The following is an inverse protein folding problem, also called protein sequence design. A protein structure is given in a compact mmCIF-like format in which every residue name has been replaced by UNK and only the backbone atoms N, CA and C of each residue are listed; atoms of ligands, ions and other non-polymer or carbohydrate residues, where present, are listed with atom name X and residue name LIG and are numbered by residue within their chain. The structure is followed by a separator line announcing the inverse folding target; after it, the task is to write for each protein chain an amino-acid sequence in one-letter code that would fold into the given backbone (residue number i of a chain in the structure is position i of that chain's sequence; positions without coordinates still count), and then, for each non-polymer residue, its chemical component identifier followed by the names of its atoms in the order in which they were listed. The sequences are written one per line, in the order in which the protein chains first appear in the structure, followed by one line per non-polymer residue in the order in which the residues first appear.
data_IF_006732136246
#
_entry.id   IF_006732136246
#
_cell.length_a   1.000
_cell.length_b   1.000
_cell.length_c   1.000
_cell.angle_alpha   90.00
_cell.angle_beta   90.00
_cell.angle_gamma   90.00
#
_symmetry.space_group_name_H-M   'P 1'
#
loop_
_entity.id
_entity.type
_entity.pdbx_description
1 polymer ?
#
# COMPACT_ATOMS: atom_id res chain seq x y z
N UNK A 1 -13.95 -33.46 0.18
CA UNK A 1 -12.16 -33.48 0.49
C UNK A 1 -12.62 -32.43 2.11
N UNK A 2 -11.97 -32.92 3.10
CA UNK A 2 -12.45 -32.82 4.93
C UNK A 2 -11.66 -31.84 5.35
N UNK A 3 -12.41 -30.67 5.57
CA UNK A 3 -12.35 -29.41 6.02
C UNK A 3 -10.76 -29.35 7.36
N UNK A 4 -11.01 -30.74 7.97
CA UNK A 4 -10.11 -30.72 8.97
C UNK A 4 -8.55 -30.74 8.32
N UNK A 5 -8.60 -31.58 7.14
CA UNK A 5 -7.51 -31.68 5.92
C UNK A 5 -7.02 -30.90 5.53
N UNK A 6 -7.66 -29.68 5.26
CA UNK A 6 -7.22 -28.17 4.63
C UNK A 6 -6.75 -27.64 5.93
N UNK A 7 -7.19 -27.39 6.93
CA UNK A 7 -7.02 -27.32 8.37
C UNK A 7 -5.26 -27.39 8.52
N UNK A 8 -4.96 -28.76 8.49
CA UNK A 8 -3.94 -29.38 9.04
C UNK A 8 -2.28 -29.03 8.25
N UNK A 9 -3.11 -29.19 6.95
CA UNK A 9 -2.15 -28.57 5.37
C UNK A 9 -1.64 -27.45 5.63
N UNK A 10 -2.60 -26.43 5.55
CA UNK A 10 -2.31 -24.63 6.36
C UNK A 10 -1.87 -24.70 7.23
N UNK A 11 -1.59 -25.41 8.45
CA UNK A 11 -0.58 -25.38 9.16
C UNK A 11 0.98 -25.91 8.99
N UNK A 12 1.21 -26.50 8.65
CA UNK A 12 2.57 -27.05 8.22
C UNK A 12 3.25 -26.92 7.11
N UNK A 13 2.98 -25.96 6.47
CA UNK A 13 3.35 -25.55 5.18
C UNK A 13 3.19 -26.35 4.35
N UNK A 14 2.75 -27.68 4.22
CA UNK A 14 3.04 -28.31 3.17
C UNK A 14 1.98 -28.29 2.18
N UNK A 15 1.77 -28.03 1.54
CA UNK A 15 0.69 -27.73 0.48
C UNK A 15 0.57 -29.10 -0.52
N UNK A 16 -1.14 -29.57 -0.39
CA UNK A 16 -1.11 -30.75 -1.71
C UNK A 16 -0.82 -30.42 -2.82
N UNK A 17 -0.13 -30.58 -4.11
CA UNK A 17 -0.31 -30.43 -5.13
C UNK A 17 -1.75 -30.32 -5.94
N UNK A 18 -2.73 -30.73 -5.82
CA UNK A 18 -3.67 -30.68 -6.59
C UNK A 18 -5.02 -29.69 -5.57
N UNK A 19 -4.63 -29.10 -4.61
CA UNK A 19 -5.06 -28.05 -3.77
C UNK A 19 -4.44 -26.66 -4.28
N UNK A 20 -2.93 -26.62 -4.35
CA UNK A 20 -1.81 -25.98 -5.21
C UNK A 20 -2.55 -25.56 -6.72
N UNK A 21 -2.59 -26.16 -7.70
CA UNK A 21 -2.96 -26.04 -8.49
C UNK A 21 -4.60 -25.48 -8.76
N UNK A 22 -5.44 -25.99 -8.09
CA UNK A 22 -6.48 -25.11 -8.03
C UNK A 22 -6.66 -23.72 -7.29
N UNK A 23 -5.96 -23.56 -6.37
CA UNK A 23 -5.68 -22.57 -5.62
C UNK A 23 -5.52 -21.58 -6.63
N UNK A 24 -4.16 -21.68 -6.92
CA UNK A 24 -3.47 -21.23 -8.60
C UNK A 24 -4.23 -20.65 -9.32
N UNK A 25 -5.44 -21.28 -9.73
CA UNK A 25 -6.71 -20.89 -10.86
C UNK A 25 -7.28 -20.30 -10.44
N UNK A 26 -7.75 -20.22 -9.02
CA UNK A 26 -9.29 -19.81 -8.48
C UNK A 26 -8.90 -18.42 -7.50
N UNK A 27 -7.69 -17.92 -7.37
CA UNK A 27 -6.69 -17.38 -6.50
C UNK A 27 -6.52 -16.03 -7.87
N UNK A 28 -6.04 -14.92 -6.49
CA UNK A 28 -4.88 -13.82 -6.68
C UNK A 28 -3.54 -13.97 -6.71
N UNK A 29 -3.11 -12.81 -7.73
CA UNK A 29 -2.06 -12.31 -7.69
C UNK A 29 -1.52 -11.39 -7.60
N UNK A 30 -0.28 -10.57 -6.37
CA UNK A 30 0.20 -9.59 -6.66
C UNK A 30 1.53 -9.34 -7.16
N UNK A 31 1.71 -9.10 -8.14
CA UNK A 31 3.02 -9.05 -8.66
C UNK A 31 3.96 -7.91 -8.76
N UNK A 32 4.58 -7.40 -8.05
CA UNK A 32 5.82 -5.97 -8.48
C UNK A 32 7.24 -6.64 -8.96
N UNK A 33 7.38 -6.04 -9.90
CA UNK A 33 8.87 -5.99 -10.42
C UNK A 33 9.33 -4.89 -10.45
N UNK A 34 10.70 -5.10 -10.38
CA UNK A 34 12.33 -4.23 -10.00
C UNK A 34 12.21 -3.78 -8.40
N UNK A 35 11.39 -4.73 -7.87
CA UNK A 35 11.68 -4.45 -6.10
C UNK A 35 13.28 -4.65 -6.19
N UNK A 36 13.87 -3.99 -5.34
CA UNK A 36 14.91 -4.22 -4.86
C UNK A 36 15.45 -5.49 -4.02
N UNK A 37 16.00 -6.18 -4.15
CA UNK A 37 16.30 -7.33 -3.06
C UNK A 37 17.03 -6.36 -1.66
N UNK A 38 16.58 -7.37 -0.27
CA UNK A 38 16.82 -6.50 0.77
C UNK A 38 15.48 -5.82 1.49
N UNK A 39 14.54 -5.57 0.58
CA UNK A 39 13.42 -4.80 1.18
C UNK A 39 12.11 -5.33 2.20
N UNK A 40 11.89 -5.26 3.20
CA UNK A 40 10.97 -5.75 3.93
C UNK A 40 9.15 -5.93 2.75
N UNK A 41 9.45 -7.05 2.70
CA UNK A 41 7.64 -7.43 2.13
C UNK A 41 6.54 -7.90 2.99
N UNK A 42 6.03 -7.42 3.18
CA UNK A 42 4.86 -7.72 4.08
C UNK A 42 3.33 -8.29 3.61
N UNK A 43 2.73 -8.91 3.85
CA UNK A 43 1.02 -9.05 3.56
C UNK A 43 0.23 -9.38 5.10
N UNK A 44 -0.74 -8.84 5.38
CA UNK A 44 -1.28 -9.09 6.65
C UNK A 44 -0.22 -9.03 7.59
N UNK A 45 -0.07 -10.36 8.06
CA UNK A 45 0.62 -10.60 9.56
C UNK A 45 1.98 -11.22 9.12
N UNK A 46 2.21 -11.01 7.97
CA UNK A 46 3.16 -12.01 7.68
C UNK A 46 4.08 -10.96 6.76
N UNK A 47 5.58 -10.93 7.01
CA UNK A 47 6.70 -10.22 6.55
C UNK A 47 7.77 -10.79 5.94
N UNK A 48 8.72 -10.63 5.10
CA UNK A 48 9.53 -11.11 4.53
C UNK A 48 10.53 -10.71 4.00
N UNK A 49 12.19 -10.87 3.95
CA UNK A 49 13.46 -9.71 3.20
C UNK A 49 13.27 -10.49 1.81
N UNK A 50 12.98 -9.88 0.96
CA UNK A 50 13.17 -9.83 -0.20
C UNK A 50 14.34 -10.24 -1.20
N UNK A 51 14.00 -11.56 -1.54
CA UNK A 51 15.55 -12.41 -2.32
C UNK A 51 15.26 -11.56 -3.74
N UNK A 52 16.73 -12.17 -4.41
CA UNK A 52 16.60 -11.43 -6.05
C UNK A 52 15.65 -12.09 -7.02
N UNK A 53 15.34 -13.23 -6.79
CA UNK A 53 14.42 -13.63 -8.05
C UNK A 53 12.64 -13.01 -6.97
N UNK A 54 12.68 -12.27 -6.24
CA UNK A 54 10.86 -12.60 -5.96
C UNK A 54 10.76 -12.07 -6.65
N UNK A 55 9.30 -11.87 -7.28
CA UNK A 55 8.26 -11.39 -8.06
C UNK A 55 7.33 -10.76 -7.38
N UNK A 56 6.67 -11.51 -6.52
CA UNK A 56 5.30 -11.10 -5.91
C UNK A 56 5.14 -12.13 -5.18
N UNK A 57 3.18 -12.13 -5.15
CA UNK A 57 2.48 -13.70 -4.09
C UNK A 57 1.90 -13.95 -4.77
N UNK A 58 1.19 -15.22 -4.59
CA UNK A 58 0.27 -16.35 -5.34
C UNK A 58 -0.56 -16.75 -4.56
N UNK A 59 -1.61 -16.71 -5.04
CA UNK A 59 -2.78 -17.72 -4.42
C UNK A 59 -3.60 -17.12 -2.99
N UNK A 60 -3.69 -15.55 -3.55
CA UNK A 60 -4.12 -14.47 -2.82
C UNK A 60 -5.85 -14.88 -2.62
N UNK A 61 -6.45 -14.97 -1.58
CA UNK A 61 -7.92 -15.76 -1.57
C UNK A 61 -8.89 -14.50 -1.94
N UNK A 62 -9.63 -14.56 -2.47
CA UNK A 62 -10.74 -13.67 -2.60
C UNK A 62 -11.09 -12.78 -0.99
N UNK A 63 -11.34 -10.89 -1.57
CA UNK A 63 -11.31 -10.46 0.20
C UNK A 63 -10.36 -9.13 0.03
N UNK A 64 -10.52 -8.73 1.39
CA UNK A 64 -9.64 -7.52 1.61
C UNK A 64 -7.99 -8.06 2.25
N UNK A 65 -6.88 -7.58 2.02
CA UNK A 65 -5.70 -7.90 2.15
C UNK A 65 -4.75 -6.07 1.85
N UNK A 66 -3.98 -6.23 2.73
CA UNK A 66 -3.36 -5.04 3.42
C UNK A 66 -1.63 -6.34 2.75
N UNK A 67 -0.79 -5.05 2.01
CA UNK A 67 0.26 -4.82 1.28
C UNK A 67 1.49 -3.76 2.13
N UNK A 68 2.52 -4.51 2.24
CA UNK A 68 3.39 -3.13 2.54
C UNK A 68 4.76 -3.54 2.08
N UNK A 69 5.68 -2.23 1.64
CA UNK A 69 7.13 -2.73 1.44
C UNK A 69 7.64 -1.74 2.59
N UNK A 70 9.12 -2.02 3.35
CA UNK A 70 9.36 -1.17 3.75
C UNK A 70 10.89 -1.34 3.69
N UNK A 71 11.93 -0.44 3.49
CA UNK A 71 13.23 0.16 3.46
C UNK A 71 13.77 0.02 4.85
N UNK A 72 14.83 -0.89 5.53
CA UNK A 72 15.61 -0.31 6.98
C UNK A 72 15.56 0.61 6.79
N UNK A 73 14.83 1.12 8.05
CA UNK A 73 14.76 2.82 8.85
C UNK A 73 14.02 3.64 7.63
N UNK A 74 13.28 3.10 6.98
CA UNK A 74 12.70 4.23 6.01
C UNK A 74 10.80 4.09 6.72
N UNK A 75 9.94 4.71 6.81
CA UNK A 75 8.55 4.64 6.54
C UNK A 75 7.93 3.46 5.93
N UNK A 76 7.14 2.97 6.71
CA UNK A 76 6.60 2.08 5.45
C UNK A 76 5.46 2.25 4.50
N UNK A 77 5.57 1.96 3.27
CA UNK A 77 4.48 2.37 2.57
C UNK A 77 3.59 1.06 1.99
N UNK A 78 2.41 0.71 2.35
CA UNK A 78 1.54 0.24 1.93
C UNK A 78 0.30 0.71 1.24
N UNK A 79 -0.60 -0.31 0.86
CA UNK A 79 -2.15 -0.07 0.59
C UNK A 79 -2.99 -1.13 0.89
N UNK A 80 -4.11 -1.29 0.92
CA UNK A 80 -5.37 -2.10 0.59
C UNK A 80 -5.83 -2.75 -1.04
N UNK A 81 -5.82 -3.88 -1.00
CA UNK A 81 -6.80 -4.33 -1.61
C UNK A 81 -8.09 -5.25 -1.85
N UNK A 82 -9.22 -5.40 -2.33
CA UNK A 82 -10.22 -6.54 -1.97
C UNK A 82 -9.57 -6.87 -3.75
N UNK A 83 -8.92 -8.39 -3.35
CA UNK A 83 -9.05 -8.90 -4.28
C UNK A 83 -9.90 -10.09 -4.92
N UNK A 84 -10.26 -10.07 -6.13
CA UNK A 84 -11.36 -10.91 -6.92
C UNK A 84 -10.80 -12.18 -7.29
N UNK A 85 -11.34 -13.46 -7.43
CA UNK A 85 -10.71 -14.62 -7.88
C UNK A 85 -10.27 -14.36 -9.07
N UNK A 86 -8.98 -14.99 -9.23
CA UNK A 86 -7.97 -14.77 -10.61
C UNK A 86 -7.65 -13.26 -10.88
N UNK A 87 -7.82 -12.49 -10.00
CA UNK A 87 -7.69 -11.39 -10.42
C UNK A 87 -5.62 -10.76 -10.40
N UNK A 88 -5.10 -10.40 -11.09
CA UNK A 88 -3.79 -9.93 -10.86
C UNK A 88 -3.67 -8.40 -10.57
N UNK A 89 -2.91 -7.92 -9.82
CA UNK A 89 -2.20 -6.69 -9.76
C UNK A 89 -0.80 -6.98 -9.50
N UNK A 90 -0.73 -5.88 -10.87
CA UNK A 90 0.31 -5.56 -11.64
C UNK A 90 1.14 -4.16 -10.77
N UNK A 91 2.14 -4.19 -10.22
CA UNK A 91 3.17 -3.28 -9.67
C UNK A 91 4.14 -2.98 -9.96
N UNK A 92 5.02 -1.67 -9.78
CA UNK A 92 6.63 -1.49 -10.69
C UNK A 92 7.07 -0.50 -9.53
N UNK A 93 8.01 -0.83 -9.24
CA UNK A 93 9.21 0.11 -7.96
C UNK A 93 9.73 0.75 -8.87
N UNK A 94 9.80 2.04 -8.19
CA UNK A 94 10.83 3.29 -8.63
C UNK A 94 11.68 3.50 -7.77
N UNK A 95 12.95 3.08 -8.31
CA UNK A 95 14.25 3.21 -7.51
C UNK A 95 14.64 4.43 -7.64
N UNK A 96 14.30 5.42 -8.19
CA UNK A 96 14.65 6.91 -7.77
C UNK A 96 13.19 7.34 -7.00
N UNK A 97 12.29 7.25 -7.17
CA UNK A 97 11.41 7.58 -5.89
C UNK A 97 11.57 6.61 -4.72
N UNK A 98 11.90 5.64 -4.69
CA UNK A 98 11.87 4.89 -3.75
C UNK A 98 10.48 4.16 -3.06
N UNK A 99 9.69 4.18 -3.92
CA UNK A 99 8.35 4.06 -3.75
C UNK A 99 7.96 3.58 -5.12
N UNK A 100 6.36 3.14 -5.19
CA UNK A 100 5.63 2.51 -6.27
C UNK A 100 6.05 3.68 -7.87
N UNK A 101 5.41 3.09 -8.51
CA UNK A 101 6.18 3.84 -9.68
C UNK A 101 4.12 4.48 -10.34
N UNK A 102 3.95 5.71 -10.06
CA UNK A 102 2.95 6.02 -10.40
C UNK A 102 1.97 6.01 -11.78
N UNK A 103 2.93 5.07 -12.52
CA UNK A 103 2.13 4.21 -14.04
C UNK A 103 1.62 3.16 -13.98
N UNK A 104 0.52 3.25 -13.80
CA UNK A 104 -0.21 2.04 -13.97
C UNK A 104 -0.30 0.98 -14.92
N UNK A 105 -0.04 -0.10 -14.78
CA UNK A 105 -0.40 -1.10 -15.54
C UNK A 105 -1.39 -1.13 -16.88
N UNK A 106 -0.73 -1.28 -17.86
CA UNK A 106 -1.82 -1.53 -18.97
C UNK A 106 -2.40 -2.46 -18.90
N UNK A 107 -3.42 -2.61 -19.80
CA UNK A 107 -4.21 -3.89 -19.96
C UNK A 107 -3.57 -5.11 -20.61
N UNK A 108 -2.59 -5.16 -21.81
CA UNK A 108 -2.04 -5.38 -22.36
C UNK A 108 -0.53 -6.53 -21.25
N UNK A 109 0.09 -5.50 -20.42
CA UNK A 109 0.58 -6.47 -19.28
C UNK A 109 0.40 -7.09 -18.53
N UNK A 110 -0.74 -6.61 -18.37
CA UNK A 110 -1.43 -7.77 -17.32
C UNK A 110 -1.87 -9.08 -18.10
N UNK A 111 -2.35 -8.67 -19.40
CA UNK A 111 -2.86 -9.89 -20.17
C UNK A 111 -1.33 -10.65 -20.76
N UNK A 112 -0.09 -10.15 -21.42
CA UNK A 112 0.91 -10.53 -21.17
C UNK A 112 1.60 -11.28 -19.93
N UNK A 113 1.32 -10.85 -18.75
CA UNK A 113 1.85 -11.55 -17.15
C UNK A 113 1.45 -12.61 -17.05
N UNK A 114 -0.21 -12.54 -17.41
CA UNK A 114 -0.99 -13.92 -17.48
C UNK A 114 -0.76 -14.94 -18.24
N UNK A 115 -0.58 -14.68 -19.59
CA UNK A 115 0.36 -15.71 -20.38
C UNK A 115 1.60 -16.22 -19.68
N UNK A 116 2.30 -15.24 -19.25
CA UNK A 116 3.90 -15.64 -18.56
C UNK A 116 3.79 -16.23 -17.28
N UNK A 117 2.52 -16.77 -16.51
CA UNK A 117 1.97 -16.81 -15.08
C UNK A 117 3.38 -18.31 -14.99
N UNK A 118 3.20 -19.00 -15.94
CA UNK A 118 3.47 -20.57 -15.05
C UNK A 118 5.05 -20.69 -15.26
N UNK A 119 6.02 -19.63 -16.17
CA UNK A 119 7.65 -19.58 -16.23
C UNK A 119 7.60 -18.71 -15.16
N UNK A 120 6.89 -17.69 -13.99
CA UNK A 120 7.12 -17.20 -13.26
C UNK A 120 6.56 -17.34 -11.95
N UNK A 121 6.03 -18.51 -11.67
CA UNK A 121 5.45 -19.47 -10.57
C UNK A 121 6.88 -19.58 -9.47
N UNK A 122 7.70 -20.12 -9.69
CA UNK A 122 8.71 -20.67 -8.92
C UNK A 122 9.26 -19.02 -7.83
N UNK A 123 9.11 -18.03 -8.71
CA UNK A 123 9.45 -16.50 -8.23
C UNK A 123 8.39 -16.24 -7.07
N UNK A 124 7.56 -16.60 -7.57
CA UNK A 124 5.96 -16.18 -6.84
C UNK A 124 6.08 -17.13 -4.90
N UNK A 125 5.88 -15.92 -3.88
CA UNK A 125 5.59 -16.42 -2.53
C UNK A 125 4.03 -16.98 -2.79
N UNK A 126 3.94 -18.14 -1.76
CA UNK A 126 2.44 -18.69 -1.66
C UNK A 126 2.05 -17.40 -0.21
N UNK A 127 0.99 -17.64 -0.58
CA UNK A 127 0.20 -16.60 0.32
C UNK A 127 0.32 -17.28 2.10
N UNK A 128 0.11 -16.70 2.97
CA UNK A 128 0.79 -17.30 4.18
C UNK A 128 -0.97 -17.52 4.72
N UNK A 129 -1.23 -18.86 4.34
CA UNK A 129 -2.55 -19.40 4.67
C UNK A 129 -2.31 -20.01 6.33
N UNK A 130 -1.39 -19.89 6.98
CA UNK A 130 -1.05 -20.35 8.71
C UNK A 130 -1.94 -18.65 9.54
N UNK A 131 -2.04 -17.65 8.67
CA UNK A 131 -2.35 -16.49 9.01
C UNK A 131 -3.52 -15.94 8.51
N UNK A 132 -4.24 -16.44 7.63
CA UNK A 132 -5.85 -16.49 6.85
C UNK A 132 -6.74 -16.05 7.93
N UNK A 133 -7.14 -17.10 8.87
CA UNK A 133 -7.66 -16.80 9.49
C UNK A 133 -8.35 -15.74 10.56
N UNK A 134 -7.26 -15.69 11.44
CA UNK A 134 -6.33 -14.41 12.02
C UNK A 134 -7.09 -12.82 11.51
N UNK A 135 -6.44 -13.09 9.80
CA UNK A 135 -6.54 -11.33 9.00
C UNK A 135 -8.50 -11.56 8.57
N UNK A 136 -8.59 -12.78 8.31
CA UNK A 136 -10.29 -12.62 7.99
C UNK A 136 -11.24 -12.06 9.31
N UNK A 137 -11.00 -12.25 10.52
CA UNK A 137 -11.80 -11.81 11.92
C UNK A 137 -11.45 -10.42 11.91
N UNK A 138 -10.24 -9.93 11.58
CA UNK A 138 -9.50 -8.41 11.48
C UNK A 138 -10.10 -7.43 10.69
N UNK A 139 -10.21 -8.01 9.43
CA UNK A 139 -11.06 -7.22 8.28
C UNK A 139 -12.26 -7.92 8.10
N UNK A 140 -13.51 -8.36 8.69
CA UNK A 140 -14.42 -9.05 8.21
C UNK A 140 -16.05 -7.51 8.04
N UNK A 141 -15.46 -6.48 8.79
CA UNK A 141 -16.30 -5.58 8.59
C UNK A 141 -16.21 -4.59 7.49
N UNK A 142 -15.11 -4.73 6.79
CA UNK A 142 -13.92 -4.04 6.25
C UNK A 142 -15.11 -4.05 4.77
N UNK A 143 -15.56 -3.87 4.17
CA UNK A 143 -15.81 -3.93 2.63
C UNK A 143 -15.05 -3.02 1.24
N UNK A 144 -15.76 -3.61 0.29
CA UNK A 144 -14.98 -2.70 -0.84
C UNK A 144 -15.82 -1.17 -0.66
N UNK A 145 -16.68 -1.18 -0.25
CA UNK A 145 -17.63 0.38 -0.51
C UNK A 145 -16.69 1.04 0.87
N UNK A 146 -16.65 0.57 1.84
CA UNK A 146 -15.24 1.15 2.69
C UNK A 146 -13.92 1.62 2.40
N UNK A 147 -13.18 0.52 1.73
CA UNK A 147 -12.09 0.68 0.89
C UNK A 147 -12.20 2.05 0.15
N UNK A 148 -12.80 1.99 -0.80
CA UNK A 148 -12.78 3.42 -2.10
C UNK A 148 -13.06 4.20 -1.63
N UNK A 149 -13.92 4.62 -0.50
CA UNK A 149 -14.10 5.43 0.59
C UNK A 149 -12.98 6.00 1.19
N UNK A 150 -12.29 5.51 1.80
CA UNK A 150 -11.42 5.78 2.75
C UNK A 150 -9.73 5.66 1.78
N UNK A 151 -10.06 5.21 0.75
CA UNK A 151 -8.42 4.97 -0.18
C UNK A 151 -7.78 6.41 -0.46
N UNK A 152 -6.71 6.88 0.22
CA UNK A 152 -6.09 7.84 -0.33
C UNK A 152 -6.18 7.93 -1.91
N UNK A 153 -6.03 9.54 -1.98
CA UNK A 153 -6.32 9.40 -3.90
C UNK A 153 -5.00 10.04 -4.81
N UNK A 154 -3.70 9.39 -4.04
CA UNK A 154 -2.53 9.32 -4.61
C UNK A 154 -2.64 7.96 -5.75
N UNK A 155 -1.78 7.61 -6.39
CA UNK A 155 -1.77 7.05 -7.82
C UNK A 155 -2.12 5.28 -7.61
N UNK A 156 -1.96 5.08 -6.08
CA UNK A 156 -2.18 3.76 -5.74
C UNK A 156 -3.27 3.11 -4.61
N UNK A 157 -3.59 4.57 -4.14
CA UNK A 157 -4.07 4.52 -2.62
C UNK A 157 -2.87 4.07 -1.54
N UNK A 158 -1.43 4.54 -1.91
CA UNK A 158 -0.63 4.21 -0.62
C UNK A 158 -1.46 4.96 0.58
N UNK A 159 -0.81 4.14 1.54
CA UNK A 159 -0.54 4.70 2.82
C UNK A 159 0.75 4.38 3.62
N UNK A 160 1.48 5.37 3.80
CA UNK A 160 2.52 5.88 4.44
C UNK A 160 3.07 5.50 5.71
N UNK A 161 3.70 5.20 6.20
CA UNK A 161 4.15 5.12 7.76
C UNK A 161 4.23 6.63 8.14
N UNK A 162 4.84 7.22 7.55
CA UNK A 162 5.01 9.13 8.07
C UNK A 162 3.96 9.44 6.67
N UNK A 163 3.23 10.58 7.14
CA UNK A 163 2.49 11.43 5.72
C UNK A 163 3.70 12.03 5.23
N UNK A 164 3.03 12.34 3.86
CA UNK A 164 3.99 13.03 2.97
C UNK A 164 3.68 14.50 3.00
N UNK A 165 4.01 15.28 3.67
CA UNK A 165 4.05 17.09 3.79
C UNK A 165 4.59 17.94 2.89
N UNK A 166 3.70 19.22 3.09
CA UNK A 166 4.22 19.90 2.20
C UNK A 166 4.22 21.11 3.35
N UNK A 167 5.13 22.35 2.85
CA UNK A 167 5.52 23.11 3.62
C UNK A 167 4.38 24.10 3.08
N UNK A 168 4.04 25.33 3.79
CA UNK A 168 2.93 26.85 3.74
C UNK A 168 3.72 26.93 2.49
N UNK A 169 5.46 27.03 2.35
CA UNK A 169 5.90 28.28 1.32
C UNK A 169 5.55 27.49 -0.29
N UNK A 170 6.24 25.78 0.34
CA UNK A 170 5.76 25.62 -1.34
C UNK A 170 4.08 25.29 -1.71
N UNK A 171 3.09 25.48 -0.52
CA UNK A 171 1.80 25.58 -1.47
C UNK A 171 1.64 27.06 -1.60
N UNK A 172 2.45 27.73 -1.24
CA UNK A 172 2.42 29.49 -1.59
C UNK A 172 2.92 29.51 -3.32
N UNK A 173 4.18 28.87 -3.28
CA UNK A 173 5.02 28.38 -4.25
C UNK A 173 4.08 27.83 -5.46
N UNK A 174 3.38 26.92 -5.38
CA UNK A 174 2.10 26.02 -6.27
C UNK A 174 1.40 27.32 -6.99
N UNK A 175 0.61 28.15 -6.03
CA UNK A 175 -0.40 28.73 -6.19
C UNK A 175 0.00 29.89 -6.90
N UNK A 176 1.39 30.75 -6.74
CA UNK A 176 2.03 31.60 -7.66
C UNK A 176 2.68 31.05 -8.80
N UNK A 177 2.34 30.00 -9.22
CA UNK A 177 3.26 29.24 -10.38
C UNK A 177 4.62 29.53 -10.39
N UNK A 178 5.13 30.15 -9.48
CA UNK A 178 6.83 30.38 -9.57
C UNK A 178 7.33 29.89 -8.26
N UNK A 179 8.42 29.10 -8.13
CA UNK A 179 9.19 29.05 -6.96
C UNK A 179 9.99 29.60 -6.44
N UNK A 180 10.55 30.47 -7.39
CA UNK A 180 12.01 31.03 -7.68
C UNK A 180 11.43 32.34 -6.82
N UNK A 181 10.29 32.74 -6.60
CA UNK A 181 9.82 34.64 -5.71
C UNK A 181 9.28 33.67 -3.85
N UNK A 182 9.40 32.80 -3.72
CA UNK A 182 9.05 31.79 -2.18
C UNK A 182 10.34 31.32 -1.86
N UNK A 183 11.52 31.07 -2.68
CA UNK A 183 12.47 29.99 -2.23
C UNK A 183 13.94 31.24 -2.39
N UNK A 184 13.86 31.65 -3.36
CA UNK A 184 15.24 32.57 -3.98
C UNK A 184 15.05 34.05 -3.38
N UNK A 185 16.14 34.12 -2.30
CA UNK A 185 16.63 35.61 -2.61
C UNK A 185 17.39 36.39 -3.64
N UNK A 186 16.73 37.23 -4.02
CA UNK A 186 17.32 37.82 -5.13
C UNK A 186 17.03 39.47 -5.14
N UNK A 187 17.67 39.84 -5.90
CA UNK A 187 17.24 41.87 -5.93
C UNK A 187 16.08 42.17 -6.03
N UNK A 188 15.14 41.60 -6.07
CA UNK A 188 13.79 41.96 -6.21
C UNK A 188 12.95 41.49 -5.30
N UNK A 189 13.35 40.42 -4.94
CA UNK A 189 12.99 39.44 -3.32
C UNK A 189 14.10 39.49 -2.05
N UNK A 190 14.27 40.41 -1.79
CA UNK A 190 15.56 40.52 -1.32
C UNK A 190 15.52 39.75 0.73
N UNK A 191 14.20 39.52 1.04
CA UNK A 191 14.03 38.63 1.69
C UNK A 191 13.27 37.69 1.77
N UNK A 192 13.75 36.28 2.02
CA UNK A 192 13.34 34.93 2.29
C UNK A 192 12.03 34.66 3.17
N UNK A 193 10.74 34.63 2.66
CA UNK A 193 9.12 34.47 3.06
C UNK A 193 9.25 33.11 3.76
N UNK A 194 9.27 32.89 5.17
CA UNK A 194 9.12 31.75 6.04
C UNK A 194 7.80 31.70 7.00
N UNK A 195 7.05 30.53 6.79
CA UNK A 195 6.11 31.05 7.68
C UNK A 195 6.57 29.79 8.52
N UNK A 196 6.18 29.81 9.93
CA UNK A 196 6.43 29.04 11.05
C UNK A 196 5.19 29.75 12.25
N UNK A 197 5.26 28.75 13.04
CA UNK A 197 5.11 28.44 13.95
C UNK A 197 5.26 29.18 15.35
N UNK A 198 4.13 29.39 16.47
CA UNK A 198 4.56 29.80 17.52
C UNK A 198 5.87 29.41 18.04
N UNK A 199 6.03 28.33 18.00
CA UNK A 199 7.69 27.45 18.34
C UNK A 199 8.43 27.86 17.09
N UNK A 200 8.50 28.51 16.01
CA UNK A 200 9.01 28.72 15.15
C UNK A 200 9.92 27.42 14.32
N UNK A 201 8.79 26.61 14.14
CA UNK A 201 9.24 25.51 13.33
C UNK A 201 8.19 25.55 11.98
N UNK A 202 8.55 25.16 10.92
CA UNK A 202 8.33 25.26 9.76
C UNK A 202 6.21 25.19 9.67
N UNK A 203 5.43 25.12 8.99
CA UNK A 203 3.89 25.33 9.00
C UNK A 203 4.10 24.10 8.00
N UNK A 204 3.68 22.58 8.76
CA UNK A 204 3.65 21.45 7.54
C UNK A 204 2.48 21.08 7.52
N UNK A 205 1.98 20.82 6.20
CA UNK A 205 0.61 20.13 6.30
C UNK A 205 0.52 18.97 5.13
N UNK A 206 -0.37 18.08 5.16
CA UNK A 206 -0.15 17.00 4.92
C UNK A 206 -0.24 16.89 3.51
N UNK A 207 0.43 16.31 2.38
CA UNK A 207 -0.03 16.71 0.91
C UNK A 207 -0.95 16.07 0.64
N UNK A 208 -1.40 16.83 -0.51
CA UNK A 208 -3.17 16.93 -0.73
C UNK A 208 -2.88 15.24 -1.67
N UNK A 209 -3.94 14.14 -1.49
CA UNK A 209 -4.46 13.33 -1.71
C UNK A 209 -3.47 12.15 -1.11
N UNK A 210 -2.73 12.24 -0.08
CA UNK A 210 -1.64 11.20 0.68
C UNK A 210 -2.65 10.88 2.27
N UNK A 211 -3.56 11.75 2.39
CA UNK A 211 -4.47 11.82 3.71
C UNK A 211 -5.53 10.57 3.25
N UNK A 212 -5.84 9.88 4.60
CA UNK A 212 -6.90 9.17 4.59
C UNK A 212 -8.00 9.73 4.44
N UNK A 213 -9.60 9.95 4.03
CA UNK A 213 -10.12 10.51 4.43
C UNK A 213 -10.84 9.91 5.24
N UNK A 214 -10.79 9.91 6.53
CA UNK A 214 -11.82 9.39 7.33
C UNK A 214 -13.02 10.48 7.92
N UNK A 215 -14.10 9.64 8.23
CA UNK A 215 -14.88 10.53 8.74
C UNK A 215 -14.69 11.23 9.71
N UNK A 216 -14.91 12.71 9.95
CA UNK A 216 -14.97 13.18 10.57
C UNK A 216 -15.54 13.10 12.01
N UNK A 217 -15.42 12.89 13.54
CA UNK A 217 -16.26 12.05 14.78
C UNK A 217 -16.28 13.51 15.07
N UNK A 218 -18.12 13.41 15.09
CA UNK A 218 -18.35 14.45 16.06
C UNK A 218 -17.98 14.69 16.81
N UNK A 219 -17.88 16.30 17.86
CA UNK A 219 -18.15 16.62 19.12
C UNK A 219 -19.22 16.06 19.73
N UNK A 220 -19.17 15.42 20.62
CA UNK A 220 -20.19 15.19 21.81
C UNK A 220 -20.30 15.88 22.79
N UNK A 221 -21.29 17.11 22.60
CA UNK A 221 -21.03 18.32 24.09
C UNK A 221 -21.15 17.40 25.46
N UNK A 222 -20.24 17.42 26.59
CA UNK A 222 -20.66 16.47 27.34
C UNK A 222 -21.35 17.35 28.40
N UNK A 223 -23.02 17.39 28.44
CA UNK A 223 -23.32 18.28 29.25
C UNK A 223 -23.76 17.41 30.24
N UNK A 224 -22.82 17.48 31.50
CA UNK A 224 -23.12 16.89 32.97
C UNK A 224 -24.13 17.56 33.16
N UNK A 225 -25.28 17.16 33.41
CA UNK A 225 -26.48 16.99 34.47
C UNK A 225 -25.97 16.91 35.43
N UNK A 226 -25.51 18.12 36.39
CA UNK A 226 -25.46 17.76 37.97
C UNK A 226 -26.79 17.85 38.41
N UNK A 227 -27.37 16.80 38.54
CA UNK A 227 -28.51 16.21 39.63
C UNK A 227 -28.71 16.45 41.46
#
# INVERSE_FOLDING_TARGET
MDIEKIKKTLADDEMPQELAQKLFADNGFLIIQNCPPGLEFGVNFKSWTIADKFLGIKLIPPGIHYFFLSTTHAPRIGFFKCFKGNEIQLMKWDKLAESFSDKLASKEDIERLKANLQNIDRNLAAYPFSTAQNWIQLSNFINERTLERLKPKNCHGLITGQPETVTKEEELAEEMNDKSKVFNVDREHPERTRFRDAAGLPIMKVKPGFEIPFTKIPDVPVSIFFC
#
